data_IF_192454904760
#
_entry.id   IF_192454904760
#
_cell.length_a   1.000
_cell.length_b   1.000
_cell.length_c   1.000
_cell.angle_alpha   90.00
_cell.angle_beta   90.00
_cell.angle_gamma   90.00
#
_symmetry.space_group_name_H-M   'P 1'
#
loop_
_entity.id
_entity.type
_entity.pdbx_description
1 polymer ?
#
# COMPACT_ATOMS: atom_id res chain seq x y z
N UNK A 1 33.13 -34.91 -15.56
CA UNK A 1 32.50 -35.31 -14.83
C UNK A 1 31.43 -34.30 -13.58
N UNK A 2 32.40 -33.23 -13.58
CA UNK A 2 32.09 -31.86 -12.94
C UNK A 2 30.93 -30.60 -13.73
N UNK A 3 31.29 -30.44 -14.95
CA UNK A 3 30.43 -29.65 -15.98
C UNK A 3 29.03 -29.44 -15.59
N UNK A 4 28.22 -30.47 -15.65
CA UNK A 4 26.85 -31.18 -15.70
C UNK A 4 26.08 -31.11 -15.05
N UNK A 5 26.77 -31.39 -13.40
CA UNK A 5 26.22 -31.22 -12.49
C UNK A 5 26.04 -29.73 -11.83
N UNK A 6 27.25 -28.82 -11.97
CA UNK A 6 27.22 -27.29 -12.01
C UNK A 6 26.31 -26.67 -12.53
N UNK A 7 25.68 -26.86 -14.04
CA UNK A 7 25.03 -26.50 -15.63
C UNK A 7 23.63 -27.04 -14.37
N UNK A 8 23.49 -28.43 -14.33
CA UNK A 8 21.95 -29.00 -13.73
C UNK A 8 22.01 -27.87 -12.07
N UNK A 9 22.53 -27.95 -11.49
CA UNK A 9 22.34 -26.67 -9.68
C UNK A 9 22.12 -25.38 -10.65
N UNK A 10 22.75 -24.71 -11.68
CA UNK A 10 22.77 -23.16 -11.94
C UNK A 10 21.42 -23.19 -12.20
N UNK A 11 20.62 -24.11 -13.32
CA UNK A 11 19.27 -24.05 -13.66
C UNK A 11 18.19 -24.53 -12.76
N UNK A 12 18.58 -25.00 -11.92
CA UNK A 12 17.88 -25.61 -10.80
C UNK A 12 17.44 -24.50 -9.69
N UNK A 13 18.39 -23.68 -9.57
CA UNK A 13 18.68 -22.54 -8.47
C UNK A 13 17.81 -21.03 -9.38
N UNK A 14 18.30 -21.05 -10.82
CA UNK A 14 17.81 -19.76 -11.87
C UNK A 14 15.94 -20.28 -11.53
N UNK A 15 15.33 -21.77 -12.22
CA UNK A 15 14.23 -22.00 -11.73
C UNK A 15 13.20 -21.78 -10.31
N UNK A 16 14.17 -21.86 -9.10
CA UNK A 16 13.83 -21.59 -7.95
C UNK A 16 13.60 -20.21 -7.79
N UNK A 17 14.59 -19.25 -8.36
CA UNK A 17 14.81 -18.06 -7.72
C UNK A 17 13.68 -17.34 -8.97
N UNK A 18 13.13 -17.65 -10.13
CA UNK A 18 11.56 -16.74 -10.54
C UNK A 18 10.54 -17.45 -10.01
N UNK A 19 10.51 -18.48 -9.34
CA UNK A 19 9.36 -18.95 -8.33
C UNK A 19 8.48 -17.90 -7.49
N UNK A 20 9.27 -17.42 -6.57
CA UNK A 20 9.18 -16.61 -5.68
C UNK A 20 8.30 -15.38 -6.29
N UNK A 21 7.47 -14.64 -5.63
CA UNK A 21 6.74 -13.92 -5.54
C UNK A 21 7.63 -12.73 -5.91
N UNK A 22 7.55 -11.48 -6.69
CA UNK A 22 8.87 -10.19 -6.55
C UNK A 22 7.96 -9.32 -5.20
N UNK A 23 7.28 -10.15 -4.07
CA UNK A 23 6.48 -9.11 -2.99
C UNK A 23 7.84 -9.43 -1.44
N UNK A 24 7.85 -8.56 -1.19
CA UNK A 24 8.70 -8.68 0.25
C UNK A 24 8.32 -9.63 1.40
N UNK A 25 7.74 -10.34 1.26
CA UNK A 25 6.84 -11.16 2.48
C UNK A 25 7.64 -12.09 2.18
N UNK A 26 7.01 -13.01 3.33
CA UNK A 26 7.99 -14.20 3.55
C UNK A 26 7.97 -15.67 2.27
N UNK A 27 6.83 -15.44 1.91
CA UNK A 27 6.90 -16.60 0.50
C UNK A 27 6.30 -15.97 -0.38
N UNK A 28 7.22 -14.92 -0.85
CA UNK A 28 6.93 -14.14 -2.21
C UNK A 28 5.49 -13.12 -2.11
N UNK A 29 4.85 -13.31 -0.72
CA UNK A 29 3.42 -12.43 -1.15
C UNK A 29 3.57 -10.90 -1.16
N UNK A 30 2.62 -10.33 -1.55
CA UNK A 30 2.92 -8.48 -1.52
C UNK A 30 2.77 -8.13 0.06
N UNK A 31 2.88 -6.73 0.34
CA UNK A 31 2.87 -6.80 1.60
C UNK A 31 2.20 -5.13 1.94
N UNK A 32 0.66 -5.35 2.32
CA UNK A 32 -0.23 -4.45 1.91
C UNK A 32 0.18 -3.57 3.31
N UNK A 33 0.64 -2.16 3.33
CA UNK A 33 0.34 -1.39 4.48
C UNK A 33 -0.48 -1.32 4.23
N UNK A 34 -1.47 -1.25 5.62
CA UNK A 34 -3.06 -0.79 6.21
C UNK A 34 -2.52 0.66 7.43
N UNK A 35 -3.32 1.29 7.69
CA UNK A 35 -3.66 2.56 8.96
C UNK A 35 -5.28 1.55 9.34
N UNK A 36 -5.01 1.65 10.71
CA UNK A 36 -6.54 1.40 11.56
C UNK A 36 -6.76 2.92 11.59
N UNK A 37 -7.82 3.31 10.95
CA UNK A 37 -8.92 4.24 11.28
C UNK A 37 -9.41 4.07 12.97
N UNK A 38 -9.77 5.58 13.48
CA UNK A 38 -10.10 5.62 14.74
C UNK A 38 -11.89 5.60 14.53
N UNK A 39 -12.19 4.46 14.21
CA UNK A 39 -13.90 4.00 14.49
C UNK A 39 -13.57 2.47 13.78
N UNK A 40 -14.03 2.88 12.01
CA UNK A 40 -13.78 0.96 11.45
C UNK A 40 -12.11 0.45 11.21
N UNK A 41 -12.14 -0.54 11.73
CA UNK A 41 -11.15 -0.97 11.51
C UNK A 41 -10.89 -2.49 10.12
N UNK A 42 -10.72 -1.62 9.27
CA UNK A 42 -10.65 -2.05 8.09
C UNK A 42 -9.95 -3.62 8.14
N UNK A 43 -8.37 -3.24 8.73
CA UNK A 43 -7.16 -4.76 8.64
C UNK A 43 -7.69 -5.75 9.44
N UNK A 44 -8.48 -5.30 10.41
CA UNK A 44 -9.08 -6.30 11.28
C UNK A 44 -9.88 -7.11 10.93
N UNK A 45 -10.57 -6.64 9.83
CA UNK A 45 -12.12 -6.91 9.50
C UNK A 45 -11.86 -7.96 7.69
N UNK A 46 -10.91 -7.37 6.76
CA UNK A 46 -10.53 -7.96 6.05
C UNK A 46 -9.16 -8.78 5.82
N UNK A 47 -8.13 -8.66 6.57
CA UNK A 47 -6.81 -9.62 6.63
C UNK A 47 -7.04 -10.58 6.50
N UNK A 48 -7.66 -11.12 7.90
CA UNK A 48 -7.97 -12.40 7.89
C UNK A 48 -8.90 -13.18 7.04
N UNK A 49 -9.83 -12.57 6.04
CA UNK A 49 -10.10 -12.81 4.59
C UNK A 49 -8.92 -12.82 3.61
N UNK A 50 -8.34 -12.31 3.26
CA UNK A 50 -7.18 -12.35 2.60
C UNK A 50 -6.35 -13.41 2.80
N UNK A 51 -6.12 -13.72 4.31
CA UNK A 51 -5.08 -14.52 4.27
C UNK A 51 -5.86 -16.19 3.96
N UNK A 52 -6.98 -15.82 4.71
CA UNK A 52 -7.88 -17.67 4.53
C UNK A 52 -8.15 -18.00 2.93
N UNK A 53 -8.38 -16.78 2.21
CA UNK A 53 -8.48 -16.91 0.30
C UNK A 53 -7.19 -17.01 -0.32
N UNK A 54 -5.69 -17.21 0.72
CA UNK A 54 -4.47 -17.16 0.24
C UNK A 54 -4.06 -16.68 -1.25
N UNK A 55 -4.40 -15.04 -0.94
CA UNK A 55 -4.73 -14.04 -1.61
C UNK A 55 -2.73 -13.46 -2.08
N UNK A 56 -2.22 -14.23 -1.64
CA UNK A 56 -0.48 -13.50 -1.81
C UNK A 56 -0.63 -12.16 -1.70
N UNK A 57 -1.34 -11.76 -0.59
CA UNK A 57 -0.78 -10.39 0.35
C UNK A 57 -1.02 -10.74 1.74
N UNK A 58 -0.12 -10.12 2.33
CA UNK A 58 0.05 -9.74 3.88
C UNK A 58 -0.07 -8.54 4.51
N UNK A 59 -1.10 -8.56 5.26
CA UNK A 59 -1.17 -7.15 5.70
C UNK A 59 -0.16 -6.77 6.99
N UNK A 60 0.76 -5.63 6.41
CA UNK A 60 1.28 -4.72 8.00
C UNK A 60 0.71 -3.50 8.02
N UNK A 61 0.85 -3.65 9.66
CA UNK A 61 0.21 -2.30 10.68
C UNK A 61 0.97 -1.10 10.45
N UNK A 62 0.57 -0.23 10.37
CA UNK A 62 1.49 1.44 10.48
C UNK A 62 0.52 1.87 11.33
N UNK A 63 0.92 2.97 12.15
CA UNK A 63 0.68 3.59 13.11
C UNK A 63 -0.21 4.82 12.15
N UNK A 64 0.43 5.06 11.46
CA UNK A 64 -0.04 6.15 10.30
C UNK A 64 0.38 6.28 8.82
N UNK A 65 -0.08 7.05 8.15
CA UNK A 65 0.26 7.15 6.76
C UNK A 65 1.79 7.47 6.59
N UNK A 66 2.24 8.64 6.96
CA UNK A 66 3.55 8.55 6.96
C UNK A 66 4.51 7.20 7.63
N UNK A 67 4.43 6.60 8.22
CA UNK A 67 5.00 5.49 8.63
C UNK A 67 4.64 4.58 7.60
N UNK A 68 3.57 4.31 6.88
CA UNK A 68 3.52 3.51 5.76
C UNK A 68 4.44 3.42 4.57
N UNK A 69 4.31 4.58 4.64
CA UNK A 69 5.60 5.26 3.20
C UNK A 69 6.70 5.20 3.84
N UNK A 70 7.24 4.84 5.20
CA UNK A 70 8.55 4.73 5.14
C UNK A 70 8.79 3.21 5.46
N UNK A 71 7.73 2.80 5.67
CA UNK A 71 7.82 0.99 5.34
C UNK A 71 8.17 0.82 3.85
N UNK A 72 7.34 1.46 3.04
CA UNK A 72 7.46 1.01 1.32
C UNK A 72 9.02 1.51 1.47
N UNK A 73 9.84 3.04 1.99
CA UNK A 73 10.74 3.94 1.29
C UNK A 73 11.87 1.94 1.77
N UNK A 74 11.67 2.02 3.16
CA UNK A 74 12.38 0.45 3.80
C UNK A 74 12.93 -0.90 3.20
N UNK A 75 11.58 -1.36 2.41
CA UNK A 75 11.36 -2.46 1.50
C UNK A 75 10.39 -3.21 3.19
N UNK A 76 10.02 -2.34 3.57
CA UNK A 76 9.03 -3.47 4.30
C UNK A 76 7.99 -3.39 4.32
N UNK A 77 6.99 -2.88 3.49
CA UNK A 77 6.05 -2.87 3.16
C UNK A 77 6.00 -2.35 1.20
N UNK A 78 5.40 -3.07 0.47
CA UNK A 78 5.27 -3.24 -1.33
C UNK A 78 4.52 -2.00 -1.45
N UNK A 79 3.10 -1.92 -0.89
CA UNK A 79 2.45 -0.44 -1.07
C UNK A 79 1.03 -0.70 -0.11
N UNK A 80 0.36 0.44 -0.63
CA UNK A 80 -0.67 1.21 0.05
C UNK A 80 -1.10 2.43 -0.19
N UNK A 81 -2.46 2.76 0.35
CA UNK A 81 -3.52 3.98 -0.06
C UNK A 81 -3.04 5.19 0.79
N UNK A 82 -2.52 5.99 -0.44
CA UNK A 82 -2.04 7.29 -0.02
C UNK A 82 -3.22 8.80 -0.24
N UNK A 83 -2.94 9.62 -0.01
CA UNK A 83 -3.88 10.62 0.30
C UNK A 83 -2.91 11.82 -1.14
N UNK A 84 -3.05 12.85 -2.02
CA UNK A 84 -2.15 13.57 -2.59
C UNK A 84 -1.56 14.57 -1.66
N UNK A 85 -1.73 14.82 -0.31
CA UNK A 85 -1.42 15.83 0.43
C UNK A 85 -0.23 14.59 1.21
N UNK A 86 -0.61 13.64 1.23
CA UNK A 86 0.36 12.47 2.27
C UNK A 86 2.01 12.56 0.92
N UNK A 87 1.72 12.08 -0.47
CA UNK A 87 2.70 12.34 -1.14
C UNK A 87 3.20 13.31 -1.87
N UNK A 88 3.05 14.15 -1.42
CA UNK A 88 3.78 15.90 -1.22
C UNK A 88 4.56 15.87 0.22
N UNK A 89 4.38 15.26 1.00
CA UNK A 89 4.99 15.05 2.77
C UNK A 89 6.24 13.86 2.05
N UNK A 90 6.09 12.89 1.42
CA UNK A 90 6.91 11.74 0.71
C UNK A 90 7.67 12.82 -0.11
N UNK A 91 7.49 13.83 -1.20
CA UNK A 91 8.33 14.15 -2.04
C UNK A 91 9.56 14.93 -0.92
N UNK A 92 8.73 16.09 -0.17
CA UNK A 92 9.76 16.36 0.93
C UNK A 92 10.45 15.70 2.01
N UNK A 93 10.30 14.64 2.71
CA UNK A 93 10.93 13.23 3.01
C UNK A 93 11.99 12.85 2.07
N UNK A 94 11.96 13.06 0.67
CA UNK A 94 12.84 12.50 -0.85
C UNK A 94 12.32 10.66 -0.69
N UNK A 95 11.16 10.32 -0.20
CA UNK A 95 10.63 8.98 -0.52
C UNK A 95 10.27 9.05 -1.75
N UNK A 96 11.15 8.29 -2.52
CA UNK A 96 10.81 8.08 -3.98
C UNK A 96 10.00 6.84 -3.87
N UNK A 97 8.62 7.09 -4.27
CA UNK A 97 7.64 5.88 -4.51
C UNK A 97 6.77 6.02 -5.92
N UNK A 98 6.35 4.76 -6.39
CA UNK A 98 5.53 5.14 -7.54
C UNK A 98 4.03 4.85 -7.33
N UNK A 99 3.63 5.48 -8.24
CA UNK A 99 1.96 6.12 -7.87
C UNK A 99 1.12 5.78 -9.03
N UNK A 100 0.05 4.67 -8.37
CA UNK A 100 -1.15 4.45 -8.98
C UNK A 100 -1.88 5.22 -8.83
N UNK A 101 -2.97 5.57 -9.44
CA UNK A 101 -4.34 6.16 -9.26
C UNK A 101 -5.79 5.20 -9.43
N UNK A 102 -6.28 5.61 -8.19
CA UNK A 102 -7.50 5.52 -7.62
C UNK A 102 -8.63 5.57 -9.24
N UNK A 103 -8.91 4.45 -9.94
CA UNK A 103 -10.12 4.52 -11.12
C UNK A 103 -11.36 4.45 -9.81
N UNK A 104 -12.45 5.63 -9.59
CA UNK A 104 -13.65 5.66 -9.90
C UNK A 104 -14.90 6.25 -10.62
N UNK A 105 -15.45 4.76 -11.22
CA UNK A 105 -16.42 5.17 -12.20
C UNK A 105 -17.25 5.59 -11.50
N UNK A 106 -17.59 7.05 -11.76
CA UNK A 106 -18.58 7.78 -11.10
C UNK A 106 -19.36 8.77 -12.61
N UNK A 107 -20.87 8.64 -12.72
CA UNK A 107 -21.46 9.61 -14.14
C UNK A 107 -20.61 10.74 -14.36
N UNK A 108 -20.19 11.45 -13.40
CA UNK A 108 -19.85 12.88 -13.17
C UNK A 108 -18.10 13.22 -13.14
N UNK A 109 -17.41 13.99 -13.39
CA UNK A 109 -15.87 14.14 -13.13
C UNK A 109 -15.77 14.38 -11.83
N UNK A 110 -14.76 13.13 -11.28
CA UNK A 110 -14.24 13.48 -9.99
C UNK A 110 -13.19 14.99 -9.71
N UNK A 111 -13.65 15.93 -9.03
CA UNK A 111 -12.70 16.57 -8.49
C UNK A 111 -12.74 16.77 -6.96
N UNK A 112 -11.91 17.08 -5.98
CA UNK A 112 -12.70 17.25 -4.61
C UNK A 112 -12.31 18.97 -4.57
N UNK A 113 -13.65 19.51 -4.27
CA UNK A 113 -13.06 21.24 -3.51
C UNK A 113 -13.35 21.13 -2.29
N UNK A 114 -12.03 21.62 -1.95
CA UNK A 114 -11.56 21.96 -0.29
C UNK A 114 -12.78 23.05 -0.59
N UNK A 115 -13.51 23.39 1.14
CA UNK A 115 -14.19 23.83 1.28
C UNK A 115 -14.24 24.13 3.29
N UNK A 116 -15.03 25.31 3.54
CA UNK A 116 -15.13 25.72 5.04
C UNK A 116 -16.27 25.19 5.24
N UNK A 117 -16.23 24.42 6.23
CA UNK A 117 -17.23 23.99 6.77
C UNK A 117 -17.78 25.10 8.11
N UNK A 118 -18.24 26.40 7.94
CA UNK A 118 -18.73 26.86 9.42
C UNK A 118 -20.10 26.65 9.74
N UNK A 119 -20.27 26.37 11.13
CA UNK A 119 -21.71 26.32 12.01
C UNK A 119 -22.14 27.29 11.55
N UNK A 120 -23.41 27.13 11.15
CA UNK A 120 -24.54 28.10 11.19
C UNK A 120 -24.74 29.53 12.11
N UNK A 121 -24.56 28.43 13.43
CA UNK A 121 -24.83 29.47 14.68
C UNK A 121 -23.61 30.62 14.35
N UNK A 122 -22.58 30.68 14.00
CA UNK A 122 -21.30 31.85 13.66
C UNK A 122 -21.94 32.56 12.47
N UNK A 123 -23.09 32.54 11.98
CA UNK A 123 -22.90 33.43 10.37
C UNK A 123 -24.27 34.26 10.89
N UNK A 124 -23.93 35.48 10.83
CA UNK A 124 -25.00 36.72 11.23
C UNK A 124 -26.00 36.39 10.33
N UNK A 125 -27.10 36.50 11.03
CA UNK A 125 -28.82 36.47 10.21
C UNK A 125 -28.38 36.82 9.41
N UNK A 126 -28.77 36.47 8.43
CA UNK A 126 -29.55 37.83 7.27
C UNK A 126 -28.73 38.45 6.42
N UNK A 127 -27.83 38.12 5.02
CA UNK A 127 -27.56 39.19 4.14
C UNK A 127 -28.10 37.79 2.80
#
# INVERSE_FOLDING_TARGET
MSNWLVLAVLFYCANVVILQGTGSGADGNLRLCIVEGRGYKRGAKYCPILDEEKSGIECVFGTDRLDCLRRIHKGTADFGVFQPEDLKAAQWAKVEVLVTNEIKLKDRPFARSVVAAVNRRILPEGR
#
